data_IF_421147058027
#
_entry.id   IF_421147058027
#
_cell.length_a   1.000
_cell.length_b   1.000
_cell.length_c   1.000
_cell.angle_alpha   90.00
_cell.angle_beta   90.00
_cell.angle_gamma   90.00
#
_symmetry.space_group_name_H-M   'P 1'
#
loop_
_entity.id
_entity.type
_entity.pdbx_description
1 polymer ?
#
# COMPACT_ATOMS: atom_id res chain seq x y z
N UNK A 1 4.10 13.56 13.71
CA UNK A 1 3.50 12.07 13.32
C UNK A 1 2.63 12.36 11.57
N UNK A 2 1.65 13.03 11.86
CA UNK A 2 0.86 13.46 10.70
C UNK A 2 1.54 14.36 9.23
N UNK A 3 2.47 15.67 9.83
CA UNK A 3 3.12 16.38 9.02
C UNK A 3 4.20 15.48 8.31
N UNK A 4 4.69 14.25 9.01
CA UNK A 4 6.23 13.83 8.61
C UNK A 4 5.54 12.52 7.51
N UNK A 5 4.74 12.19 7.52
CA UNK A 5 3.76 11.33 6.65
C UNK A 5 3.71 12.29 5.53
N UNK A 6 2.56 12.62 5.23
CA UNK A 6 2.57 13.86 4.51
C UNK A 6 3.57 14.63 3.33
N UNK A 7 4.31 14.95 4.29
CA UNK A 7 5.60 15.68 3.52
C UNK A 7 6.40 14.51 2.71
N UNK A 8 6.23 13.03 3.20
CA UNK A 8 7.15 12.07 2.79
C UNK A 8 6.20 11.39 1.28
N UNK A 9 4.35 11.80 1.66
CA UNK A 9 3.53 11.43 0.53
C UNK A 9 3.75 12.51 -0.46
N UNK A 10 3.60 13.56 0.08
CA UNK A 10 3.92 14.99 -0.98
C UNK A 10 5.43 14.22 -1.94
N UNK A 11 6.25 13.87 -1.09
CA UNK A 11 7.85 13.66 -1.76
C UNK A 11 7.63 12.80 -3.30
N UNK A 12 6.69 11.65 -2.56
CA UNK A 12 6.51 10.57 -3.66
C UNK A 12 5.28 10.49 -4.35
N UNK A 13 4.56 11.54 -4.52
CA UNK A 13 3.66 12.24 -5.40
C UNK A 13 4.67 13.12 -6.83
N UNK A 14 5.54 13.50 -6.31
CA UNK A 14 6.33 14.32 -7.52
C UNK A 14 7.09 13.29 -7.49
N UNK A 15 7.77 12.41 -7.29
CA UNK A 15 8.56 11.45 -7.97
C UNK A 15 8.00 10.97 -8.92
N UNK A 16 6.70 10.07 -8.65
CA UNK A 16 5.47 9.56 -9.78
C UNK A 16 5.12 10.25 -10.62
N UNK A 17 5.17 12.09 -10.71
CA UNK A 17 4.72 12.60 -11.69
C UNK A 17 5.80 12.75 -12.83
N UNK A 18 7.06 13.03 -12.27
CA UNK A 18 8.41 13.01 -12.61
C UNK A 18 8.52 12.03 -13.40
N UNK A 19 8.62 10.82 -13.05
CA UNK A 19 8.49 9.12 -14.07
C UNK A 19 7.77 9.36 -14.57
N UNK A 20 6.48 9.55 -14.51
CA UNK A 20 5.20 9.61 -15.69
C UNK A 20 5.43 10.61 -16.55
N UNK A 21 6.31 11.47 -16.48
CA UNK A 21 6.34 12.73 -17.54
C UNK A 21 7.28 12.09 -18.37
N UNK A 22 8.78 12.05 -17.49
CA UNK A 22 9.60 11.70 -18.18
C UNK A 22 10.05 10.66 -18.99
N UNK A 23 9.26 9.28 -18.50
CA UNK A 23 9.20 8.10 -19.47
C UNK A 23 7.73 7.85 -20.20
N UNK A 24 6.77 8.89 -20.17
CA UNK A 24 5.52 8.51 -20.68
C UNK A 24 4.95 7.34 -20.61
N UNK A 25 5.48 7.20 -19.04
CA UNK A 25 4.27 6.12 -18.44
C UNK A 25 3.40 6.64 -18.08
N UNK A 26 1.57 6.36 -18.11
CA UNK A 26 0.55 6.99 -17.62
C UNK A 26 0.54 6.14 -16.41
N UNK A 27 -0.34 6.64 -15.28
CA UNK A 27 -0.19 6.60 -13.84
C UNK A 27 -0.92 4.88 -13.70
N UNK A 28 -1.49 4.29 -14.84
CA UNK A 28 -2.18 3.34 -14.41
C UNK A 28 -1.25 1.74 -15.14
N UNK A 29 -0.29 2.70 -15.32
CA UNK A 29 1.18 1.78 -15.51
C UNK A 29 2.10 1.62 -14.58
N UNK A 30 1.96 2.21 -13.35
CA UNK A 30 2.80 2.42 -12.19
C UNK A 30 2.11 1.69 -11.08
N UNK A 31 2.97 1.01 -9.92
CA UNK A 31 2.41 0.24 -8.61
C UNK A 31 3.64 0.90 -7.79
N UNK A 32 3.15 0.93 -6.81
CA UNK A 32 3.51 1.57 -5.64
C UNK A 32 3.51 0.19 -4.50
N UNK A 33 4.46 -0.20 -4.61
CA UNK A 33 5.52 -1.22 -3.60
C UNK A 33 6.12 -0.59 -2.24
N UNK A 34 5.71 -0.94 -0.93
CA UNK A 34 6.46 -0.75 0.14
C UNK A 34 6.61 -1.94 1.19
N UNK A 35 7.06 -2.07 2.19
CA UNK A 35 7.64 -2.85 3.13
C UNK A 35 7.85 -1.94 4.76
N UNK A 36 6.92 -2.17 5.54
CA UNK A 36 7.28 -1.30 6.69
C UNK A 36 6.63 -0.71 6.82
N UNK A 37 7.26 0.74 7.41
CA UNK A 37 6.75 2.02 6.84
C UNK A 37 6.58 2.55 5.62
N UNK A 38 7.58 2.14 4.95
CA UNK A 38 7.11 1.77 3.60
C UNK A 38 5.76 1.55 2.77
N UNK A 39 5.69 0.67 3.51
CA UNK A 39 3.80 0.06 2.95
C UNK A 39 2.99 0.49 3.74
N UNK A 40 3.39 1.67 4.99
CA UNK A 40 2.51 2.65 4.98
C UNK A 40 2.67 3.92 4.16
N UNK A 41 3.32 3.93 3.49
CA UNK A 41 3.52 5.13 3.40
C UNK A 41 3.09 5.22 1.67
N UNK A 42 3.04 3.77 1.22
CA UNK A 42 2.52 3.03 -0.03
C UNK A 42 1.04 3.20 -0.11
N UNK A 43 0.39 3.17 0.83
CA UNK A 43 -1.22 2.89 1.37
C UNK A 43 -1.39 4.39 1.53
N UNK A 44 -0.95 5.58 2.41
CA UNK A 44 -1.49 6.85 2.07
C UNK A 44 -1.24 7.31 1.22
N UNK A 45 -0.51 7.37 0.09
CA UNK A 45 -0.09 8.36 -0.65
C UNK A 45 -0.53 7.08 -2.13
N UNK A 46 -0.84 6.11 -1.99
CA UNK A 46 -1.67 5.61 -3.07
C UNK A 46 -3.34 5.53 -3.21
N UNK A 47 -3.63 5.85 -2.06
CA UNK A 47 -5.17 6.08 -1.59
C UNK A 47 -5.52 7.80 -1.96
N UNK A 48 -5.06 8.50 -1.55
CA UNK A 48 -4.72 10.27 -1.58
C UNK A 48 -4.14 10.93 -2.34
N UNK A 49 -3.85 10.19 -4.12
CA UNK A 49 -3.16 10.61 -4.75
C UNK A 49 -4.20 10.91 -6.00
N UNK A 50 -4.38 12.11 -6.38
CA UNK A 50 -5.83 12.41 -7.26
C UNK A 50 -6.00 11.41 -9.14
N UNK A 51 -4.31 11.13 -9.05
CA UNK A 51 -4.51 10.50 -10.31
C UNK A 51 -4.16 8.82 -10.57
N UNK A 52 -5.21 7.97 -10.25
CA UNK A 52 -5.30 6.78 -9.74
C UNK A 52 -4.01 6.20 -10.41
N UNK A 53 -3.73 5.15 -9.58
CA UNK A 53 -1.88 4.22 -10.18
C UNK A 53 -3.02 2.90 -10.14
N UNK A 54 -2.09 1.77 -10.98
CA UNK A 54 -2.51 0.92 -11.16
C UNK A 54 -2.40 -0.27 -9.88
N UNK A 55 -2.04 -0.02 -8.83
CA UNK A 55 -1.94 -0.59 -7.60
C UNK A 55 -1.20 -0.30 -6.35
N UNK A 56 -1.41 -0.93 -5.44
CA UNK A 56 -0.71 -0.66 -3.91
C UNK A 56 -0.48 -1.90 -3.86
N UNK A 57 0.65 -2.31 -3.49
CA UNK A 57 1.38 -3.17 -2.50
C UNK A 57 1.98 -3.09 -1.06
N UNK A 58 1.48 -3.61 0.14
CA UNK A 58 2.15 -3.15 1.41
C UNK A 58 2.50 -4.35 1.85
N UNK A 59 3.63 -4.66 2.80
CA UNK A 59 4.43 -6.01 3.02
C UNK A 59 4.47 -5.52 4.42
N UNK A 60 3.82 -6.43 5.54
CA UNK A 60 3.98 -5.66 7.01
C UNK A 60 3.68 -4.42 6.97
N UNK A 61 3.07 -3.56 6.66
CA UNK A 61 2.33 -1.97 6.92
C UNK A 61 1.07 -1.71 7.57
N UNK A 62 0.74 -0.57 7.64
CA UNK A 62 -0.85 -0.67 8.59
C UNK A 62 -1.14 1.21 7.70
N UNK A 63 -2.81 1.32 7.91
CA UNK A 63 -2.83 2.34 7.70
C UNK A 63 -2.01 3.55 8.76
N UNK A 64 -2.08 4.89 8.07
CA UNK A 64 -1.31 5.56 9.15
C UNK A 64 -1.98 6.22 9.79
N UNK A 65 -3.39 6.24 9.66
CA UNK A 65 -4.78 7.08 10.38
C UNK A 65 -5.65 5.87 11.10
N UNK A 66 -6.41 6.38 12.08
CA UNK A 66 -6.86 5.55 13.32
C UNK A 66 -8.48 5.61 12.39
N UNK A 67 -8.96 6.75 11.78
CA UNK A 67 -10.15 7.14 11.23
C UNK A 67 -10.04 7.29 9.34
N UNK A 68 -10.48 6.69 8.43
CA UNK A 68 -10.30 7.10 6.80
C UNK A 68 -10.50 8.52 6.64
N UNK A 69 -11.54 8.98 7.54
CA UNK A 69 -12.13 10.17 6.83
C UNK A 69 -10.90 10.90 7.00
N UNK A 70 -10.19 10.59 7.87
CA UNK A 70 -8.88 11.61 8.03
C UNK A 70 -7.59 11.26 6.88
N UNK A 71 -7.86 10.29 5.87
CA UNK A 71 -7.06 9.85 4.52
C UNK A 71 -7.73 10.79 3.71
N UNK A 72 -8.92 11.48 3.63
CA UNK A 72 -9.17 11.87 2.67
C UNK A 72 -9.09 11.44 1.21
N UNK A 73 -9.47 10.15 0.85
CA UNK A 73 -9.08 9.25 -0.26
C UNK A 73 -9.86 10.11 -0.93
N UNK A 74 -8.80 9.83 -2.55
CA UNK A 74 -8.97 10.46 -3.57
C UNK A 74 -9.28 9.37 -5.06
N UNK A 75 -8.28 8.02 -4.84
CA UNK A 75 -8.43 7.05 -5.78
C UNK A 75 -8.60 6.18 -5.06
N UNK A 76 -8.77 5.11 -5.56
CA UNK A 76 -9.38 3.35 -4.59
C UNK A 76 -8.25 2.48 -6.18
N UNK A 77 -7.43 2.50 -6.06
CA UNK A 77 -6.19 1.25 -6.84
C UNK A 77 -6.26 0.00 -5.79
N UNK A 78 -6.33 -0.75 -6.93
CA UNK A 78 -6.31 -2.15 -6.35
C UNK A 78 -5.21 -2.88 -5.58
N UNK A 79 -5.58 -3.03 -4.52
CA UNK A 79 -4.64 -3.42 -2.60
C UNK A 79 -4.15 -4.33 -2.52
N UNK A 80 -2.88 -4.92 -2.45
CA UNK A 80 -2.57 -6.17 -1.82
C UNK A 80 -2.18 -6.10 -0.41
N UNK A 81 -2.11 -6.28 0.46
CA UNK A 81 -1.26 -6.16 1.96
C UNK A 81 -1.18 -7.86 2.39
N UNK A 82 0.14 -8.09 2.27
CA UNK A 82 0.38 -9.17 2.74
C UNK A 82 1.23 -9.19 4.12
N UNK A 83 1.39 -10.04 5.15
CA UNK A 83 1.97 -9.86 6.53
C UNK A 83 2.18 -10.92 6.98
N UNK A 84 3.17 -10.91 7.87
CA UNK A 84 3.34 -11.97 8.90
C UNK A 84 2.85 -11.98 9.86
N UNK A 85 2.14 -13.22 10.60
CA UNK A 85 1.20 -13.61 11.21
C UNK A 85 2.05 -13.01 12.74
N UNK A 86 3.35 -13.47 12.85
CA UNK A 86 4.39 -13.24 13.70
C UNK A 86 4.84 -12.28 14.05
N UNK A 87 5.00 -10.66 13.54
CA UNK A 87 5.20 -10.15 13.69
C UNK A 87 4.71 -8.61 14.90
N UNK A 88 5.99 -9.44 15.35
CA UNK A 88 6.03 -8.20 16.93
C UNK A 88 6.05 -6.99 16.58
N UNK A 89 6.92 -5.99 15.31
CA UNK A 89 7.35 -4.72 15.17
C UNK A 89 6.03 -4.14 14.67
N UNK A 90 5.70 -4.79 13.81
CA UNK A 90 3.66 -4.34 13.37
C UNK A 90 3.03 -5.24 13.69
N UNK A 91 2.25 -5.04 14.40
CA UNK A 91 1.09 -6.10 15.08
C UNK A 91 0.37 -6.43 13.85
N UNK A 92 0.40 -7.97 13.30
CA UNK A 92 -0.32 -8.26 12.24
C UNK A 92 -1.73 -7.87 12.01
N UNK A 93 -2.75 -7.41 13.33
CA UNK A 93 -4.27 -6.92 13.46
C UNK A 93 -4.19 -5.60 12.98
N UNK A 94 -2.60 -4.70 12.47
CA UNK A 94 -2.89 -3.14 12.14
C UNK A 94 -3.46 -3.72 10.31
N UNK A 95 -2.58 -4.93 9.84
CA UNK A 95 -3.14 -4.76 8.20
C UNK A 95 -4.52 -5.77 8.22
N UNK A 96 -4.95 -6.38 9.32
CA UNK A 96 -6.21 -6.74 9.42
C UNK A 96 -7.42 -5.33 9.88
N UNK A 97 -6.77 -4.66 10.44
CA UNK A 97 -7.86 -3.52 10.48
C UNK A 97 -7.53 -2.59 9.05
N UNK A 98 -6.75 -2.36 8.99
CA UNK A 98 -6.54 -1.86 7.29
C UNK A 98 -7.34 -2.75 6.34
N UNK A 99 -7.29 -3.78 6.29
CA UNK A 99 -8.03 -4.67 5.32
C UNK A 99 -9.57 -4.23 5.19
N UNK A 100 -9.94 -4.62 6.60
CA UNK A 100 -11.58 -4.25 6.85
C UNK A 100 -12.24 -2.85 6.71
N UNK A 101 -10.99 -1.49 6.97
CA UNK A 101 -11.34 0.00 6.85
C UNK A 101 -11.47 -0.15 5.19
N UNK A 102 -10.47 -0.36 4.26
CA UNK A 102 -10.14 -0.34 2.71
C UNK A 102 -11.69 -0.92 2.01
N UNK A 103 -11.78 -2.14 2.68
CA UNK A 103 -13.13 -2.78 2.26
C UNK A 103 -14.32 -1.66 2.03
N UNK A 104 -14.83 -1.17 3.61
CA UNK A 104 -15.67 -0.18 3.48
C UNK A 104 -15.46 1.05 2.91
N UNK A 105 -14.56 1.25 2.66
CA UNK A 105 -14.30 2.31 1.87
C UNK A 105 -14.54 1.99 0.36
N UNK A 106 -14.68 0.61 -0.06
CA UNK A 106 -14.86 0.26 -1.32
C UNK A 106 -13.88 0.20 -1.90
N UNK A 107 -12.43 0.06 -1.43
CA UNK A 107 -11.38 -0.45 -2.45
C UNK A 107 -11.05 -2.29 -2.32
N UNK A 108 -10.95 -2.51 -3.76
CA UNK A 108 -10.90 -3.44 -3.74
C UNK A 108 -9.45 -4.22 -3.59
N UNK A 109 -9.71 -4.82 -2.13
CA UNK A 109 -8.17 -4.74 -1.30
C UNK A 109 -8.43 -6.80 -0.89
N UNK A 110 -7.08 -7.01 -1.74
CA UNK A 110 -7.03 -8.88 -1.10
C UNK A 110 -6.11 -8.29 0.36
N UNK A 111 -5.80 -9.32 0.89
CA UNK A 111 -4.99 -9.83 2.19
C UNK A 111 -4.25 -11.21 2.07
N UNK A 112 -3.04 -11.46 2.41
CA UNK A 112 -2.24 -12.30 2.22
C UNK A 112 -1.86 -12.81 3.92
N UNK A 113 -2.14 -13.57 4.70
CA UNK A 113 -0.67 -13.66 6.22
C UNK A 113 -0.28 -15.43 5.98
N UNK A 114 0.81 -14.75 6.37
CA UNK A 114 2.06 -15.62 6.34
C UNK A 114 2.00 -16.20 7.80
N UNK A 115 2.32 -17.61 8.33
CA UNK A 115 2.58 -17.86 9.50
C UNK A 115 3.74 -18.37 9.44
N UNK A 116 3.75 -18.16 10.64
CA UNK A 116 5.69 -18.65 10.90
C UNK A 116 6.13 -17.35 10.75
N UNK A 117 5.89 -16.21 9.85
CA UNK A 117 6.81 -15.31 9.58
C UNK A 117 6.61 -13.79 10.52
N UNK A 118 7.87 -13.44 10.69
CA UNK A 118 7.95 -12.35 11.39
C UNK A 118 7.86 -10.79 10.56
N UNK A 119 8.44 -10.03 10.99
CA UNK A 119 8.74 -8.54 9.91
C UNK A 119 9.74 -8.33 9.36
N UNK A 120 8.82 -9.86 8.58
CA UNK A 120 10.26 -9.90 7.17
C UNK A 120 9.42 -10.03 5.81
N UNK A 121 10.01 -10.08 4.66
CA UNK A 121 9.27 -10.81 3.37
C UNK A 121 9.88 -12.08 2.92
N UNK A 122 9.44 -13.14 2.69
CA UNK A 122 9.52 -14.31 2.43
C UNK A 122 9.48 -14.91 0.73
N UNK A 123 9.66 -15.95 0.68
CA UNK A 123 9.54 -16.20 -0.97
C UNK A 123 7.83 -16.07 -0.98
N UNK A 124 7.40 -16.95 -0.22
CA UNK A 124 5.72 -16.85 -0.35
C UNK A 124 4.95 -15.56 -0.51
N UNK A 125 5.81 -14.04 -0.15
CA UNK A 125 5.28 -12.97 0.16
C UNK A 125 5.77 -12.65 -1.16
N UNK A 126 6.78 -13.00 -1.79
CA UNK A 126 7.21 -12.71 -3.14
C UNK A 126 6.36 -13.15 -4.64
N UNK A 127 6.02 -14.43 -4.44
CA UNK A 127 5.08 -14.84 -5.68
C UNK A 127 3.63 -14.78 -5.12
N UNK A 128 2.99 -14.43 -4.51
CA UNK A 128 1.90 -14.04 -4.20
C UNK A 128 1.62 -12.66 -4.98
N UNK A 129 2.69 -11.55 -4.40
CA UNK A 129 3.12 -10.27 -5.06
C UNK A 129 3.22 -10.43 -6.47
N UNK A 130 3.87 -11.05 -7.09
CA UNK A 130 4.05 -11.49 -8.17
C UNK A 130 2.84 -12.07 -9.06
N UNK A 131 1.68 -12.38 -8.26
CA UNK A 131 0.36 -13.01 -9.01
C UNK A 131 -0.37 -11.69 -8.54
N UNK A 132 -0.52 -11.02 -8.43
CA UNK A 132 -1.27 -9.79 -7.56
C UNK A 132 -1.20 -9.11 -9.07
N UNK A 133 0.37 -8.59 -9.39
CA UNK A 133 1.05 -7.95 -10.20
C UNK A 133 0.24 -8.34 -11.42
N UNK A 134 0.25 -9.12 -12.13
CA UNK A 134 -0.29 -10.35 -13.26
C UNK A 134 -2.29 -9.85 -13.53
N UNK A 135 -2.20 -9.13 -12.74
CA UNK A 135 -4.14 -8.73 -12.39
C UNK A 135 -4.33 -7.63 -12.86
N UNK A 136 -3.18 -7.11 -12.71
CA UNK A 136 -2.98 -5.15 -13.01
C UNK A 136 -2.80 -4.96 -14.41
N UNK A 137 -2.55 -5.66 -15.38
CA UNK A 137 -2.34 -5.61 -16.91
C UNK A 137 -2.86 -6.67 -17.74
#
# INVERSE_FOLDING_TARGET
MKAGVENAAKYIRDVISEISEKHKIPYNRIILLGFSQGGMLALHTGLTIEKEIAGIISFSGALVVSNLEELNIRSKPKTLLVHGVDDEVVPYDRSVAANEKLKEAGVDVQMHSIKGLSHSIDYNCIEIAKGFIKTLF
#
